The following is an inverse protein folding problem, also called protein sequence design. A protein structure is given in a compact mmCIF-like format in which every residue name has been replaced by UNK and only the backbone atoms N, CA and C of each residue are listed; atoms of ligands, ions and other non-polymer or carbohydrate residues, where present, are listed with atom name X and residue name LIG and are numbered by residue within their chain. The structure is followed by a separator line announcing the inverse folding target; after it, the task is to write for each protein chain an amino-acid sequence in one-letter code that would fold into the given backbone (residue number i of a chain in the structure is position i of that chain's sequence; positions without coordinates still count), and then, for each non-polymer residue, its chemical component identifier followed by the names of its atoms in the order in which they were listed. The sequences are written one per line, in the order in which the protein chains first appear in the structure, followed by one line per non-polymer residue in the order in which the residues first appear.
data_IF_282943126278
#
_entry.id   IF_282943126278
#
_cell.length_a   1.000
_cell.length_b   1.000
_cell.length_c   1.000
_cell.angle_alpha   90.00
_cell.angle_beta   90.00
_cell.angle_gamma   90.00
#
_symmetry.space_group_name_H-M   'P 1'
#
loop_
_entity.id
_entity.type
_entity.pdbx_description
1 polymer ?
#
# COMPACT_ATOMS: atom_id res chain seq x y z
N UNK A 1 17.90 11.17 -17.05
CA UNK A 1 16.97 11.15 -15.98
C UNK A 1 16.82 10.00 -15.74
N UNK A 2 16.78 9.54 -14.30
CA UNK A 2 16.19 8.34 -13.71
C UNK A 2 14.65 8.31 -14.32
N UNK A 3 14.69 7.22 -14.43
CA UNK A 3 13.13 6.84 -14.94
C UNK A 3 12.41 6.55 -13.86
N UNK A 4 12.85 5.77 -12.48
CA UNK A 4 12.21 6.06 -11.12
C UNK A 4 12.62 7.02 -10.43
N UNK A 5 11.38 8.25 -9.73
CA UNK A 5 12.13 8.94 -8.68
C UNK A 5 12.50 8.07 -8.14
N UNK A 6 12.97 9.01 -6.89
CA UNK A 6 13.85 9.02 -5.56
C UNK A 6 12.48 9.20 -4.16
N UNK A 7 12.50 8.23 -3.50
CA UNK A 7 11.36 7.96 -2.72
C UNK A 7 11.92 7.78 -1.35
N UNK A 8 12.07 8.48 -0.12
CA UNK A 8 12.48 7.99 1.17
C UNK A 8 11.07 6.48 1.52
N UNK A 9 10.39 6.53 1.12
CA UNK A 9 9.21 4.98 1.71
C UNK A 9 10.57 4.08 1.50
N UNK A 10 11.04 4.02 0.73
CA UNK A 10 12.06 2.71 0.67
C UNK A 10 12.93 2.53 2.27
N UNK A 11 13.07 3.58 3.25
CA UNK A 11 13.30 3.43 4.20
C UNK A 11 12.71 2.54 5.54
N UNK A 12 11.20 2.22 4.80
CA UNK A 12 10.52 1.30 5.22
C UNK A 12 10.59 -0.55 4.95
N UNK A 13 11.48 -0.26 4.26
CA UNK A 13 12.21 -1.95 3.79
C UNK A 13 13.75 -2.04 4.34
N UNK A 14 14.01 -2.91 5.68
CA UNK A 14 15.10 -2.89 5.71
C UNK A 14 15.33 -3.27 7.06
N UNK A 15 16.64 -2.64 7.96
CA UNK A 15 16.73 -2.22 9.70
C UNK A 15 15.11 -1.29 9.75
N UNK A 16 14.57 -2.26 10.83
CA UNK A 16 13.15 -1.45 11.59
C UNK A 16 13.44 -0.80 12.99
N UNK A 17 13.03 0.22 13.30
CA UNK A 17 13.04 1.00 14.88
C UNK A 17 12.38 -0.39 16.11
N UNK A 18 12.12 -0.61 16.90
CA UNK A 18 11.74 -1.39 18.00
C UNK A 18 10.11 -1.07 17.51
N UNK A 19 9.55 0.38 17.69
CA UNK A 19 8.12 0.80 17.92
C UNK A 19 8.12 1.51 15.99
N UNK A 20 7.84 0.64 14.88
CA UNK A 20 7.82 0.84 14.03
C UNK A 20 5.76 0.67 13.61
N UNK A 21 5.41 2.04 13.80
CA UNK A 21 4.25 2.83 13.50
C UNK A 21 3.99 3.30 11.55
N UNK A 22 4.91 2.58 11.15
CA UNK A 22 5.72 3.51 9.38
C UNK A 22 4.68 2.65 8.56
N UNK A 23 4.76 1.05 8.80
CA UNK A 23 4.38 0.15 8.06
C UNK A 23 2.93 -0.08 8.20
N UNK A 24 2.36 -0.81 6.96
CA UNK A 24 0.93 -0.70 6.81
C UNK A 24 0.52 -2.14 6.72
N UNK A 25 0.64 -3.17 7.64
CA UNK A 25 0.75 -4.53 7.71
C UNK A 25 0.53 -4.81 8.72
N UNK A 26 0.25 -6.01 8.85
CA UNK A 26 0.27 -7.06 10.31
C UNK A 26 1.47 -8.12 10.42
N UNK A 27 1.67 -8.92 11.58
CA UNK A 27 2.59 -9.43 11.65
C UNK A 27 3.30 -10.51 10.21
N UNK A 28 4.04 -10.80 9.77
CA UNK A 28 4.63 -12.07 8.84
C UNK A 28 4.00 -13.31 9.24
N UNK A 29 3.09 -14.36 8.02
CA UNK A 29 2.87 -15.60 8.38
C UNK A 29 4.46 -16.11 8.31
N UNK A 30 4.63 -16.63 9.47
CA UNK A 30 5.84 -18.16 9.34
C UNK A 30 5.42 -19.21 8.31
N UNK A 31 6.51 -20.20 8.12
CA UNK A 31 6.44 -21.41 7.38
C UNK A 31 5.40 -22.59 8.25
N UNK A 32 5.46 -22.38 9.19
CA UNK A 32 4.20 -23.88 10.08
C UNK A 32 3.52 -22.77 10.08
N UNK A 33 2.99 -21.44 10.33
CA UNK A 33 1.79 -20.95 10.14
C UNK A 33 1.12 -21.17 8.69
N UNK A 34 1.75 -21.56 7.60
CA UNK A 34 1.07 -22.17 6.69
C UNK A 34 0.69 -23.34 6.43
N UNK A 35 1.67 -24.39 6.41
CA UNK A 35 2.13 -25.53 6.38
C UNK A 35 1.43 -26.35 7.26
N UNK A 36 0.77 -27.62 7.21
CA UNK A 36 0.71 -28.54 7.90
C UNK A 36 1.38 -29.43 7.88
N UNK A 37 2.40 -30.20 9.32
CA UNK A 37 3.29 -30.57 8.78
C UNK A 37 3.09 -32.33 7.75
N UNK A 38 1.97 -32.67 7.80
CA UNK A 38 1.62 -33.67 6.75
C UNK A 38 1.83 -33.21 5.03
N UNK A 39 1.90 -32.02 5.16
CA UNK A 39 2.26 -31.51 3.85
C UNK A 39 3.54 -30.85 3.25
N UNK A 40 4.52 -31.34 4.04
CA UNK A 40 5.77 -30.83 3.96
C UNK A 40 6.51 -31.83 3.30
N UNK A 41 5.89 -33.42 3.17
CA UNK A 41 7.08 -34.83 2.11
C UNK A 41 6.75 -34.14 0.79
N UNK A 42 5.38 -33.61 0.48
CA UNK A 42 4.97 -33.03 -0.79
C UNK A 42 5.61 -32.36 -1.46
N UNK A 43 6.27 -30.77 -0.49
CA UNK A 43 7.66 -29.99 -1.28
C UNK A 43 8.88 -30.56 -1.30
N UNK A 44 9.23 -31.63 -0.66
CA UNK A 44 10.38 -32.18 -0.76
C UNK A 44 10.38 -32.74 -2.07
N UNK A 45 9.22 -33.24 -2.73
CA UNK A 45 9.21 -34.18 -4.55
C UNK A 45 8.83 -33.40 -5.08
N UNK A 46 8.56 -32.02 -5.51
CA UNK A 46 8.33 -31.01 -5.93
C UNK A 46 9.16 -30.49 -6.88
N UNK A 47 9.16 -30.76 -8.33
CA UNK A 47 10.08 -30.19 -9.57
C UNK A 47 10.02 -28.48 -9.08
N UNK A 48 11.73 -27.98 -9.58
CA UNK A 48 11.64 -26.88 -9.64
C UNK A 48 11.73 -26.67 -11.15
N UNK A 49 10.51 -27.26 -11.68
CA UNK A 49 10.30 -26.53 -13.29
C UNK A 49 9.94 -25.14 -13.33
N UNK A 50 9.19 -24.95 -14.57
CA UNK A 50 8.66 -23.50 -14.83
C UNK A 50 6.89 -23.74 -14.44
N UNK A 51 6.58 -22.27 -13.61
CA UNK A 51 4.81 -22.40 -13.47
C UNK A 51 4.29 -22.33 -15.33
N UNK A 52 3.12 -21.95 -15.09
CA UNK A 52 1.68 -21.62 -16.84
C UNK A 52 2.60 -20.10 -16.00
N UNK A 53 2.34 -19.41 -17.45
CA UNK A 53 2.82 -17.89 -18.19
C UNK A 53 1.17 -16.97 -17.02
N UNK A 54 0.05 -17.88 -16.89
CA UNK A 54 -1.35 -17.35 -16.15
C UNK A 54 -1.42 -17.16 -14.90
N UNK A 55 -0.52 -18.40 -14.39
CA UNK A 55 -0.45 -18.91 -13.21
C UNK A 55 -1.08 -20.12 -12.81
N UNK A 56 -1.19 -20.94 -11.58
CA UNK A 56 -1.61 -21.93 -11.08
C UNK A 56 -3.21 -22.31 -11.17
N UNK A 57 -3.81 -22.98 -12.27
CA UNK A 57 -5.08 -23.02 -12.02
C UNK A 57 -5.98 -23.11 -10.68
N UNK A 58 -5.54 -24.03 -9.61
CA UNK A 58 -6.51 -23.93 -8.62
C UNK A 58 -5.91 -22.57 -7.60
N UNK A 59 -5.02 -21.81 -7.91
CA UNK A 59 -5.00 -20.55 -7.25
C UNK A 59 -5.47 -19.32 -8.10
N UNK A 60 -5.68 -19.49 -9.17
CA UNK A 60 -6.44 -18.34 -9.56
C UNK A 60 -7.92 -18.59 -9.55
N UNK A 61 -7.97 -20.17 -9.15
CA UNK A 61 -9.85 -20.26 -8.73
C UNK A 61 -10.19 -19.58 -7.26
N UNK A 62 -9.43 -19.87 -6.23
CA UNK A 62 -9.13 -19.23 -5.18
C UNK A 62 -9.35 -17.85 -5.29
N UNK A 63 -8.67 -17.15 -5.63
CA UNK A 63 -8.56 -15.97 -6.36
C UNK A 63 -9.74 -15.15 -6.69
N UNK A 64 -10.58 -16.07 -7.88
CA UNK A 64 -11.31 -15.34 -8.38
C UNK A 64 -12.85 -15.71 -7.69
N UNK A 65 -13.18 -16.67 -6.77
CA UNK A 65 -14.32 -17.09 -5.92
C UNK A 65 -14.56 -15.59 -5.00
N UNK A 66 -12.88 -15.33 -4.68
CA UNK A 66 -13.10 -14.02 -3.11
C UNK A 66 -13.03 -12.96 -4.12
N UNK A 67 -13.19 -12.83 -5.43
CA UNK A 67 -13.67 -11.86 -6.34
C UNK A 67 -15.05 -11.89 -7.28
N UNK A 68 -15.79 -12.90 -6.90
CA UNK A 68 -16.84 -13.16 -7.90
C UNK A 68 -16.33 -13.13 -9.36
N UNK A 69 -15.29 -13.51 -9.66
CA UNK A 69 -15.00 -13.56 -11.28
C UNK A 69 -14.73 -15.19 -11.88
N UNK A 70 -14.57 -15.56 -12.98
CA UNK A 70 -13.83 -16.70 -13.11
C UNK A 70 -12.54 -16.94 -13.06
N UNK A 71 -12.09 -17.28 -12.76
CA UNK A 71 -10.83 -18.29 -12.84
C UNK A 71 -9.62 -17.42 -14.15
N UNK A 72 -10.12 -17.58 -15.34
CA UNK A 72 -9.63 -17.40 -16.83
C UNK A 72 -9.63 -15.74 -16.70
N UNK A 73 -10.36 -15.09 -15.70
CA UNK A 73 -9.95 -13.35 -15.49
C UNK A 73 -9.04 -13.13 -14.97
N UNK A 74 -7.94 -14.19 -14.19
CA UNK A 74 -6.97 -13.58 -13.27
C UNK A 74 -6.02 -14.10 -14.11
N UNK A 75 -5.02 -13.42 -13.95
CA UNK A 75 -3.68 -13.35 -14.04
C UNK A 75 -2.77 -13.23 -12.61
N UNK A 76 -2.07 -14.18 -12.44
CA UNK A 76 -0.80 -14.06 -11.30
C UNK A 76 0.34 -13.41 -11.47
N UNK A 77 0.99 -12.86 -10.45
CA UNK A 77 1.75 -11.69 -11.26
C UNK A 77 2.88 -12.19 -9.32
N UNK A 78 4.36 -11.49 -9.84
CA UNK A 78 5.00 -11.10 -9.16
C UNK A 78 4.66 -10.32 -7.57
N UNK A 79 4.02 -10.00 -6.74
CA UNK A 79 2.94 -9.23 -6.24
C UNK A 79 2.63 -7.97 -7.19
N UNK A 80 1.23 -7.16 -6.26
CA UNK A 80 0.69 -6.21 -6.46
C UNK A 80 2.10 -5.52 -7.79
N UNK A 81 2.70 -5.13 -7.23
CA UNK A 81 3.78 -4.19 -7.80
C UNK A 81 4.29 -4.60 -9.51
N UNK A 82 3.87 -6.11 -9.40
CA UNK A 82 4.75 -6.13 -11.04
C UNK A 82 2.99 -6.03 -11.59
N UNK A 83 1.70 -6.58 -11.01
CA UNK A 83 0.66 -6.29 -11.57
C UNK A 83 0.91 -4.55 -11.90
N UNK A 84 0.89 -3.84 -11.09
CA UNK A 84 0.94 -2.14 -11.48
C UNK A 84 1.81 -1.90 -12.84
N UNK A 85 3.01 -1.89 -12.34
CA UNK A 85 3.78 -2.29 -14.07
C UNK A 85 3.80 -2.58 -15.40
N UNK A 86 3.27 -3.93 -15.07
CA UNK A 86 2.46 -4.36 -16.76
C UNK A 86 1.02 -3.38 -16.98
N UNK A 87 -0.05 -3.48 -16.08
CA UNK A 87 -1.12 -2.29 -16.59
C UNK A 87 -0.29 -1.28 -16.88
N UNK A 88 0.70 -0.77 -16.34
CA UNK A 88 0.85 0.75 -16.82
C UNK A 88 1.47 0.68 -18.16
N UNK A 89 2.36 -0.57 -18.23
CA UNK A 89 3.23 -0.43 -19.58
C UNK A 89 2.59 -0.90 -20.58
N UNK A 90 1.51 -1.53 -20.51
CA UNK A 90 0.84 -2.11 -21.62
C UNK A 90 -0.49 -1.11 -22.36
N UNK A 91 -1.10 -0.63 -21.28
CA UNK A 91 -2.14 0.68 -21.18
C UNK A 91 -1.42 2.33 -21.63
N UNK A 92 -0.34 2.32 -21.27
CA UNK A 92 0.50 3.84 -21.49
C UNK A 92 1.57 3.92 -22.48
N UNK A 93 1.26 4.85 -23.51
CA UNK A 93 2.37 5.11 -23.80
C UNK A 93 2.97 6.41 -23.92
N UNK A 94 4.54 6.95 -24.20
CA UNK A 94 4.79 8.48 -23.90
C UNK A 94 3.77 9.07 -24.74
N UNK A 95 3.29 9.68 -23.35
CA UNK A 95 2.52 11.29 -23.61
C UNK A 95 0.44 11.01 -23.77
N UNK A 96 0.45 9.51 -23.25
CA UNK A 96 -0.61 9.61 -22.90
C UNK A 96 -1.06 10.23 -21.79
N UNK A 97 -1.82 10.30 -21.39
CA UNK A 97 -2.80 10.66 -20.32
C UNK A 97 -2.81 9.65 -19.29
N UNK A 98 -2.77 9.66 -17.68
CA UNK A 98 -3.24 8.56 -16.30
C UNK A 98 -3.78 10.22 -15.21
N UNK A 99 -5.01 9.28 -15.10
CA UNK A 99 -5.48 10.28 -14.01
C UNK A 99 -5.39 9.42 -12.36
N UNK A 100 -4.70 10.11 -11.74
CA UNK A 100 -4.81 9.76 -10.37
C UNK A 100 -4.95 10.46 -8.90
N UNK A 101 -4.80 10.02 -7.73
CA UNK A 101 -4.98 10.90 -6.59
C UNK A 101 -4.04 11.61 -5.85
N UNK A 102 -3.79 12.34 -5.14
CA UNK A 102 -2.56 13.01 -3.70
C UNK A 102 -3.20 13.11 -3.10
N UNK A 103 -3.12 12.53 -1.74
CA UNK A 103 -1.57 11.50 -1.51
C UNK A 103 -2.15 10.03 -2.05
N UNK A 104 -1.29 9.23 -2.18
CA UNK A 104 -1.23 8.14 -3.30
C UNK A 104 0.13 7.15 -2.83
N UNK A 105 -0.19 5.90 -2.57
CA UNK A 105 0.93 4.94 -3.15
C UNK A 105 2.46 5.52 -3.92
N UNK A 106 3.37 6.00 -3.38
CA UNK A 106 4.01 6.42 -4.45
C UNK A 106 4.67 5.73 -5.43
N UNK A 107 4.86 4.24 -5.31
CA UNK A 107 5.33 3.49 -6.08
C UNK A 107 4.37 3.14 -7.53
N UNK A 108 3.40 3.19 -6.95
CA UNK A 108 2.06 3.61 -7.78
C UNK A 108 2.17 4.35 -9.36
N UNK A 109 2.25 5.51 -8.71
CA UNK A 109 2.58 6.60 -9.90
C UNK A 109 4.19 6.34 -10.38
N UNK A 110 4.75 6.22 -9.53
CA UNK A 110 6.07 6.09 -10.35
C UNK A 110 6.26 4.60 -11.23
N UNK A 111 5.19 4.08 -11.14
CA UNK A 111 5.37 3.21 -12.44
C UNK A 111 4.27 3.73 -13.81
N UNK A 112 3.76 4.87 -13.85
CA UNK A 112 3.00 5.44 -14.78
C UNK A 112 4.42 6.39 -15.28
N UNK A 113 4.84 7.21 -14.37
CA UNK A 113 6.30 7.70 -14.77
C UNK A 113 7.04 7.35 -15.25
N UNK A 114 7.53 6.14 -15.28
CA UNK A 114 8.50 5.47 -15.46
C UNK A 114 8.42 4.85 -16.90
N UNK A 115 6.51 4.79 -17.72
CA UNK A 115 6.11 4.74 -19.12
C UNK A 115 6.13 5.71 -19.78
N UNK A 116 6.25 6.93 -19.11
CA UNK A 116 6.13 8.26 -19.61
C UNK A 116 5.16 8.68 -19.81
N UNK A 117 3.65 8.16 -19.33
CA UNK A 117 2.70 8.88 -18.94
C UNK A 117 2.44 10.53 -18.53
N UNK A 118 1.79 11.13 -19.06
CA UNK A 118 1.79 12.33 -18.44
C UNK A 118 0.39 12.23 -17.15
N UNK A 119 0.82 12.20 -16.25
CA UNK A 119 0.05 12.60 -14.92
C UNK A 119 -0.99 13.47 -14.39
N UNK A 120 -2.21 13.55 -14.38
CA UNK A 120 -2.94 14.10 -14.00
C UNK A 120 -3.23 13.96 -12.71
N UNK A 121 -3.18 15.06 -11.86
CA UNK A 121 -3.49 14.43 -10.05
C UNK A 121 -4.68 15.01 -9.54
N UNK A 122 -5.73 14.33 -9.39
CA UNK A 122 -6.80 15.04 -8.51
C UNK A 122 -6.20 14.78 -6.39
N UNK A 123 -6.49 16.32 -6.32
CA UNK A 123 -6.37 16.59 -4.62
C UNK A 123 -7.24 16.17 -3.46
N UNK A 124 -6.92 14.94 -2.73
CA UNK A 124 -7.92 14.49 -1.81
C UNK A 124 -7.38 15.13 -0.20
N UNK A 125 -8.27 16.24 0.19
CA UNK A 125 -7.53 17.06 0.79
C UNK A 125 -7.99 16.29 2.32
N UNK A 126 -7.30 16.01 2.90
CA UNK A 126 -7.02 16.08 4.85
C UNK A 126 -8.84 16.31 5.31
N UNK A 127 -8.92 17.74 5.17
CA UNK A 127 -10.50 18.08 5.48
C UNK A 127 -11.82 17.62 5.20
N UNK A 128 -11.44 16.70 3.91
CA UNK A 128 -12.38 16.40 3.34
C UNK A 128 -12.46 14.94 3.63
N UNK A 129 -11.84 14.42 4.58
CA UNK A 129 -11.73 12.62 4.76
C UNK A 129 -10.80 11.95 3.84
N UNK A 130 -10.24 12.81 2.48
CA UNK A 130 -9.72 11.82 1.81
C UNK A 130 -10.88 11.74 0.68
N UNK A 131 -12.26 11.82 0.87
CA UNK A 131 -13.25 11.40 0.02
C UNK A 131 -13.03 11.43 -1.32
N UNK A 132 -13.34 10.67 -2.20
CA UNK A 132 -13.04 10.88 -3.28
C UNK A 132 -14.41 10.74 -4.28
N UNK A 133 -14.54 11.87 -5.09
CA UNK A 133 -15.77 12.41 -6.22
C UNK A 133 -15.61 11.67 -7.84
N UNK A 134 -15.99 11.34 -8.31
CA UNK A 134 -16.52 11.04 -9.55
C UNK A 134 -16.24 12.00 -10.39
N UNK A 135 -16.74 13.46 -9.93
CA UNK A 135 -17.16 14.26 -10.95
C UNK A 135 -15.54 14.83 -10.70
N UNK A 136 -14.83 14.78 -9.88
CA UNK A 136 -13.64 15.67 -9.25
C UNK A 136 -12.80 14.56 -10.51
N UNK A 137 -12.66 13.42 -10.45
CA UNK A 137 -11.97 12.58 -11.70
C UNK A 137 -12.13 13.11 -13.09
N UNK A 138 -13.63 13.46 -13.51
CA UNK A 138 -14.21 13.81 -14.68
C UNK A 138 -13.91 15.08 -14.99
N UNK A 139 -13.32 16.02 -13.94
CA UNK A 139 -12.84 17.03 -14.67
C UNK A 139 -11.39 16.93 -15.36
N UNK A 140 -10.87 15.92 -14.83
CA UNK A 140 -9.46 15.42 -14.86
C UNK A 140 -9.40 14.34 -16.83
N UNK A 141 -10.48 14.06 -17.13
CA UNK A 141 -10.79 13.12 -18.04
C UNK A 141 -10.44 13.56 -19.09
N UNK A 142 -9.57 13.35 -20.41
CA UNK A 142 -9.49 13.77 -21.98
C UNK A 142 -9.94 12.53 -22.75
N UNK A 143 -9.91 12.74 -23.94
CA UNK A 143 -10.10 10.94 -25.47
C UNK A 143 -8.52 10.80 -24.75
N UNK A 144 -7.14 11.43 -24.54
CA UNK A 144 -6.15 10.93 -24.56
C UNK A 144 -5.80 10.07 -23.12
N UNK A 145 -6.92 10.29 -22.37
CA UNK A 145 -6.92 9.75 -20.78
C UNK A 145 -6.71 7.59 -20.91
N UNK A 146 -5.67 6.87 -20.77
CA UNK A 146 -5.88 5.54 -21.00
C UNK A 146 -6.18 4.97 -19.77
N UNK A 147 -5.52 5.46 -18.43
CA UNK A 147 -5.25 5.04 -17.63
C UNK A 147 -5.96 5.84 -16.13
N UNK A 148 -6.96 5.26 -15.53
CA UNK A 148 -7.34 6.50 -14.01
C UNK A 148 -6.74 5.06 -13.30
N UNK A 149 -5.88 5.24 -12.12
CA UNK A 149 -5.60 4.70 -11.34
C UNK A 149 -5.70 4.65 -10.08
N UNK A 150 -6.55 3.76 -9.10
CA UNK A 150 -6.97 4.64 -7.79
C UNK A 150 -6.33 3.21 -6.61
N UNK A 151 -6.68 3.52 -5.40
CA UNK A 151 -6.70 2.46 -4.72
C UNK A 151 -8.12 2.57 -3.58
N UNK A 152 -8.75 1.51 -3.54
CA UNK A 152 -9.73 1.27 -2.41
C UNK A 152 -9.77 -0.04 -2.06
N UNK A 153 -9.47 -0.50 -0.42
CA UNK A 153 -8.38 1.24 0.42
C UNK A 153 -7.82 1.85 0.15
N UNK A 154 -7.86 2.80 0.29
CA UNK A 154 -6.72 3.99 -0.01
C UNK A 154 -5.16 4.03 0.90
N UNK A 155 -4.57 3.85 0.08
CA UNK A 155 -3.22 4.23 1.26
C UNK A 155 -2.31 5.31 0.74
N UNK A 156 -2.80 6.67 1.58
CA UNK A 156 -2.13 6.51 3.03
C UNK A 156 -3.25 6.27 3.91
N UNK A 157 -4.27 6.76 3.56
CA UNK A 157 -5.84 7.01 4.36
C UNK A 157 -6.47 5.74 4.82
N UNK A 158 -6.82 4.62 4.42
CA UNK A 158 -7.85 3.91 4.90
C UNK A 158 -8.84 3.89 4.32
N UNK A 159 -9.29 5.04 3.83
CA UNK A 159 -10.52 5.17 3.12
C UNK A 159 -11.18 4.59 2.38
N UNK A 160 -12.02 3.93 1.76
CA UNK A 160 -13.27 3.05 0.54
C UNK A 160 -13.60 4.07 -0.06
N UNK A 161 -13.29 4.44 -1.34
CA UNK A 161 -14.11 4.25 -2.18
C UNK A 161 -15.53 3.37 -2.25
N UNK A 162 -16.69 4.22 -1.81
CA UNK A 162 -18.05 3.18 -2.14
C UNK A 162 -18.50 2.93 -3.40
N UNK A 163 -18.76 1.97 -3.68
CA UNK A 163 -19.01 0.90 -5.23
C UNK A 163 -20.14 1.93 -5.56
N UNK A 164 -20.68 2.91 -5.26
CA UNK A 164 -21.59 3.92 -6.00
C UNK A 164 -21.06 4.97 -6.83
N UNK A 165 -19.87 5.42 -6.48
CA UNK A 165 -18.96 6.60 -6.29
C UNK A 165 -18.37 6.18 -7.77
N UNK A 166 -17.84 4.35 -7.75
CA UNK A 166 -16.62 4.10 -8.73
C UNK A 166 -17.91 3.38 -9.91
N UNK A 167 -19.08 3.43 -10.04
CA UNK A 167 -20.16 3.08 -10.79
C UNK A 167 -20.30 4.85 -11.60
N UNK A 168 -20.19 5.86 -11.03
CA UNK A 168 -20.74 6.87 -11.51
C UNK A 168 -19.30 7.11 -12.00
N UNK A 169 -18.38 6.69 -11.64
CA UNK A 169 -16.93 7.09 -12.56
C UNK A 169 -16.95 6.40 -13.72
N UNK A 170 -16.86 5.50 -14.06
CA UNK A 170 -17.26 4.17 -14.76
C UNK A 170 -17.92 4.40 -15.91
N UNK A 171 -19.74 5.14 -15.66
CA UNK A 171 -20.33 5.71 -16.56
C UNK A 171 -18.99 7.16 -17.01
N UNK A 172 -19.03 7.73 -16.41
CA UNK A 172 -17.98 9.11 -16.83
C UNK A 172 -16.78 8.59 -17.43
N UNK A 173 -16.42 7.91 -17.23
CA UNK A 173 -15.09 7.04 -18.25
C UNK A 173 -15.53 6.94 -19.71
N UNK A 174 -16.82 5.70 -19.25
CA UNK A 174 -17.33 5.59 -20.40
C UNK A 174 -17.94 7.05 -22.22
N UNK A 175 -18.18 8.22 -21.44
CA UNK A 175 -18.42 9.21 -22.11
C UNK A 175 -17.33 10.17 -23.05
N UNK A 176 -16.39 9.62 -21.49
CA UNK A 176 -15.27 11.18 -22.07
C UNK A 176 -14.17 10.65 -22.73
N UNK A 177 -13.97 8.94 -22.17
CA UNK A 177 -12.50 8.24 -22.69
C UNK A 177 -12.95 6.56 -22.57
N UNK A 178 -13.72 6.28 -23.67
CA UNK A 178 -14.70 5.19 -23.79
C UNK A 178 -13.44 3.76 -23.50
N UNK A 179 -12.54 4.17 -24.21
CA UNK A 179 -10.86 3.29 -24.81
C UNK A 179 -10.21 2.95 -22.99
N UNK A 180 -10.53 3.82 -21.91
CA UNK A 180 -9.21 4.19 -20.88
C UNK A 180 -10.09 2.64 -20.18
N UNK A 181 -9.22 2.41 -19.13
CA UNK A 181 -9.12 1.65 -17.99
C UNK A 181 -9.30 2.27 -16.40
N UNK A 182 -10.08 1.92 -16.03
CA UNK A 182 -9.70 2.24 -14.26
C UNK A 182 -9.33 0.82 -13.17
N UNK A 183 -8.11 1.01 -13.38
CA UNK A 183 -7.26 0.61 -11.87
C UNK A 183 -7.64 0.47 -10.86
N UNK A 184 -8.18 -0.63 -10.39
CA UNK A 184 -8.48 -0.19 -8.51
C UNK A 184 -7.58 -1.46 -8.03
N UNK A 185 -6.11 -0.39 -7.09
CA UNK A 185 -5.37 -1.29 -6.26
C UNK A 185 -6.33 -1.92 -4.76
N UNK A 186 -6.67 -2.83 -4.79
CA UNK A 186 -7.57 -3.16 -3.65
C UNK A 186 -6.81 -4.25 -2.62
N UNK A 187 -5.64 -3.70 -2.78
CA UNK A 187 -4.93 -4.85 -1.28
C UNK A 187 -4.99 -4.93 -0.20
N UNK A 188 -6.09 -3.92 0.43
CA UNK A 188 -6.63 -3.93 1.48
C UNK A 188 -7.79 -4.07 1.81
N UNK A 189 -8.36 -4.63 0.51
CA UNK A 189 -9.94 -4.84 0.83
C UNK A 189 -10.38 -5.40 1.90
N UNK A 190 -10.09 -6.76 2.19
CA UNK A 190 -10.11 -7.92 3.09
C UNK A 190 -9.17 -7.57 4.59
N UNK A 191 -9.20 -6.41 4.75
CA UNK A 191 -8.59 -5.89 5.94
C UNK A 191 -9.70 -4.97 6.77
N UNK A 192 -10.81 -5.17 6.63
CA UNK A 192 -11.64 -4.72 7.76
C UNK A 192 -11.65 -5.14 9.24
N UNK A 193 -12.50 -4.24 9.91
CA UNK A 193 -12.13 -4.66 11.32
C UNK A 193 -13.51 -5.36 11.81
N UNK A 194 -12.58 -6.43 12.95
CA UNK A 194 -13.80 -7.20 13.36
C UNK A 194 -14.68 -8.01 12.27
N UNK A 195 -16.14 -7.45 12.74
CA UNK A 195 -16.88 -8.22 11.60
C UNK A 195 -17.70 -7.55 10.81
N UNK A 196 -16.70 -6.44 10.99
CA UNK A 196 -17.14 -5.49 9.64
C UNK A 196 -17.32 -6.34 7.86
N UNK A 197 -18.55 -5.84 7.00
CA UNK A 197 -18.21 -6.40 5.54
C UNK A 197 -17.35 -6.01 4.93
N UNK A 198 -16.93 -6.89 4.15
CA UNK A 198 -15.55 -7.31 3.19
C UNK A 198 -16.13 -6.32 1.61
N UNK A 199 -15.92 -4.78 1.38
CA UNK A 199 -16.91 -4.74 0.37
C UNK A 199 -16.47 -5.57 -0.72
N UNK A 200 -17.76 -5.22 -1.80
CA UNK A 200 -17.30 -6.82 -3.37
C UNK A 200 -16.17 -5.58 -4.16
N UNK A 201 -15.49 -6.83 -4.63
CA UNK A 201 -14.92 -6.16 -5.88
C UNK A 201 -15.30 -5.43 -7.06
N UNK A 202 -14.69 -4.07 -7.34
CA UNK A 202 -15.20 -3.26 -8.09
C UNK A 202 -15.20 -3.94 -9.80
N UNK A 203 -14.22 -5.24 -10.48
CA UNK A 203 -13.94 -5.64 -11.02
C UNK A 203 -15.00 -6.20 -12.09
N UNK A 204 -16.19 -6.03 -11.20
CA UNK A 204 -17.52 -6.92 -11.36
C UNK A 204 -18.28 -6.30 -12.30
N UNK A 205 -18.11 -4.61 -12.37
CA UNK A 205 -19.13 -3.42 -13.09
C UNK A 205 -18.93 -3.17 -14.36
N UNK A 206 -17.45 -3.44 -15.09
CA UNK A 206 -17.08 -2.97 -16.63
C UNK A 206 -16.13 -3.83 -16.86
N UNK A 207 -15.92 -4.58 -17.80
CA UNK A 207 -15.33 -5.27 -19.00
C UNK A 207 -13.70 -3.87 -18.45
N UNK A 208 -13.86 -2.84 -18.40
CA UNK A 208 -12.88 -1.39 -18.52
C UNK A 208 -12.22 -1.36 -16.88
N UNK A 209 -13.10 -2.27 -16.62
CA UNK A 209 -11.92 -2.08 -14.48
C UNK A 209 -11.35 -3.42 -14.26
N UNK A 210 -9.90 -2.71 -13.96
CA UNK A 210 -8.78 -4.08 -13.46
C UNK A 210 -9.08 -3.71 -11.80
N UNK A 211 -8.82 -4.96 -11.26
CA UNK A 211 -8.55 -5.21 -9.94
C UNK A 211 -7.03 -5.74 -10.02
N UNK A 212 -6.17 -5.16 -8.97
CA UNK A 212 -4.99 -5.86 -8.67
C UNK A 212 -4.91 -6.20 -7.15
N UNK A 213 -4.30 -6.77 -6.12
CA UNK A 213 -3.83 -7.38 -5.06
C UNK A 213 -2.69 -7.93 -4.81
N UNK A 214 -2.64 -7.97 -3.44
CA UNK A 214 -1.48 -9.31 -3.67
C UNK A 214 -1.71 -10.07 -2.11
N UNK A 215 -0.88 -11.13 -1.72
CA UNK A 215 -0.98 -11.71 -0.59
C UNK A 215 0.13 -11.37 0.30
N UNK A 216 0.66 -9.66 0.00
CA UNK A 216 1.82 -9.38 1.14
C UNK A 216 0.83 -8.28 2.41
N UNK A 217 -0.49 -7.59 2.25
CA UNK A 217 -0.96 -6.74 3.37
C UNK A 217 -1.89 -7.76 3.85
N UNK A 218 -3.13 -7.90 3.08
CA UNK A 218 -4.20 -8.60 4.02
C UNK A 218 -3.75 -10.38 4.44
N UNK A 219 -3.23 -11.06 4.18
CA UNK A 219 -2.61 -12.34 4.44
C UNK A 219 -1.13 -12.38 4.84
N UNK A 220 -0.85 -11.22 5.33
CA UNK A 220 0.44 -11.23 5.91
C UNK A 220 1.61 -12.19 5.03
N UNK A 221 1.81 -12.79 3.86
CA UNK A 221 2.48 -13.29 3.14
C UNK A 221 3.44 -12.27 1.95
N UNK A 222 4.34 -11.41 2.36
CA UNK A 222 5.00 -10.44 1.33
C UNK A 222 6.26 -11.23 0.96
N UNK A 223 6.89 -12.21 1.78
CA UNK A 223 7.65 -12.70 0.96
C UNK A 223 7.79 -13.59 -0.09
N UNK A 224 6.54 -13.66 -0.16
CA UNK A 224 5.99 -15.38 -1.17
C UNK A 224 6.00 -14.37 -2.54
N UNK A 225 6.44 -12.92 -2.52
CA UNK A 225 6.26 -12.43 -3.43
C UNK A 225 4.90 -12.57 -4.54
N UNK A 226 3.78 -12.79 -4.22
CA UNK A 226 2.76 -12.74 -4.87
C UNK A 226 1.75 -12.27 -5.01
N UNK A 227 1.14 -11.76 -6.17
CA UNK A 227 -0.38 -11.19 -6.48
C UNK A 227 -0.96 -11.45 -7.38
N UNK A 228 -1.91 -10.66 -7.96
CA UNK A 228 -2.81 -10.75 -9.21
C UNK A 228 -3.12 -9.56 -9.64
N UNK A 229 -3.18 -9.60 -11.14
CA UNK A 229 -4.50 -8.42 -11.88
C UNK A 229 -5.68 -9.35 -11.97
N UNK A 230 -6.76 -8.73 -12.15
CA UNK A 230 -8.16 -9.56 -12.78
C UNK A 230 -8.42 -8.24 -13.63
N UNK A 231 -9.16 -9.07 -14.75
CA UNK A 231 -9.68 -8.38 -16.02
C UNK A 231 -10.64 -9.15 -16.40
N UNK A 232 -11.99 -8.46 -17.18
CA UNK A 232 -12.66 -9.26 -18.18
C UNK A 232 -12.74 -9.12 -19.51
N UNK A 233 -11.56 -7.98 -19.88
CA UNK A 233 -11.43 -7.88 -20.90
C UNK A 233 -10.46 -9.06 -21.50
N UNK A 234 -11.00 -10.05 -22.72
CA UNK A 234 -10.26 -11.23 -23.22
C UNK A 234 -8.90 -10.42 -23.78
N UNK A 235 -8.60 -9.57 -24.51
CA UNK A 235 -7.13 -8.77 -24.91
C UNK A 235 -6.60 -8.76 -24.21
N UNK A 236 -7.12 -7.34 -23.56
CA UNK A 236 -5.78 -7.46 -22.14
C UNK A 236 -5.39 -8.14 -21.15
N UNK A 237 -6.44 -9.06 -20.98
CA UNK A 237 -5.71 -10.18 -20.33
C UNK A 237 -5.05 -10.78 -20.70
N UNK A 238 -5.04 -11.53 -22.29
CA UNK A 238 -3.68 -11.84 -23.17
C UNK A 238 -2.41 -10.81 -23.31
N UNK A 239 -2.75 -9.79 -23.31
CA UNK A 239 -1.50 -8.74 -23.38
C UNK A 239 -0.86 -9.07 -21.98
N UNK A 240 -1.65 -9.22 -20.64
CA UNK A 240 -1.06 -9.05 -19.62
C UNK A 240 -0.46 -10.46 -18.89
N UNK A 241 -0.77 -11.81 -19.96
CA UNK A 241 -0.09 -12.95 -19.64
C UNK A 241 1.05 -12.52 -20.83
N UNK A 242 0.95 -12.22 -21.80
CA UNK A 242 2.39 -12.25 -22.73
C UNK A 242 3.42 -11.22 -21.89
N UNK A 243 2.93 -9.95 -21.05
CA UNK A 243 3.95 -8.85 -20.66
C UNK A 243 4.52 -9.60 -19.32
N UNK A 244 3.64 -10.54 -18.83
CA UNK A 244 4.64 -11.34 -17.80
C UNK A 244 5.50 -12.50 -18.47
N UNK A 245 4.92 -13.13 -19.62
CA UNK A 245 5.92 -14.20 -19.74
C UNK A 245 6.91 -13.10 -20.40
N UNK A 246 7.28 -12.19 -20.99
CA UNK A 246 8.39 -11.16 -21.63
C UNK A 246 9.40 -10.90 -19.99
N UNK A 247 8.65 -10.55 -19.00
CA UNK A 247 9.53 -9.68 -17.62
C UNK A 247 9.60 -11.00 -17.04
N UNK A 248 9.20 -12.23 -16.84
CA UNK A 248 9.75 -12.97 -15.65
C UNK A 248 8.85 -14.44 -15.68
N UNK A 249 8.70 -14.75 -17.28
CA UNK A 249 7.97 -16.23 -17.81
C UNK A 249 7.06 -16.75 -16.88
N UNK A 250 6.75 -16.39 -15.84
CA UNK A 250 6.25 -17.67 -14.40
C UNK A 250 6.31 -16.74 -13.23
N UNK A 251 5.40 -16.95 -12.69
CA UNK A 251 5.92 -17.01 -10.98
C UNK A 251 6.85 -18.33 -10.68
N UNK A 252 7.48 -18.28 -9.50
CA UNK A 252 8.11 -19.39 -8.96
C UNK A 252 6.38 -20.84 -7.99
N UNK A 253 6.83 -21.61 -9.07
CA UNK A 253 5.87 -22.94 -8.54
C UNK A 253 6.03 -23.06 -7.00
N UNK A 254 6.72 -22.61 -6.67
CA UNK A 254 6.89 -23.11 -4.89
C UNK A 254 6.08 -22.22 -4.04
N UNK A 255 6.43 -20.74 -4.81
CA UNK A 255 5.53 -19.70 -4.07
C UNK A 255 4.24 -19.57 -4.37
N UNK A 256 3.63 -20.26 -5.78
CA UNK A 256 2.24 -20.50 -5.85
C UNK A 256 1.88 -21.60 -5.22
N UNK A 257 2.14 -22.88 -4.87
CA UNK A 257 2.23 -23.61 -4.22
C UNK A 257 1.87 -23.16 -2.50
N UNK A 258 2.80 -22.34 -1.76
CA UNK A 258 2.87 -21.98 -0.47
C UNK A 258 1.47 -20.82 -0.46
N UNK A 259 1.29 -20.12 -1.64
CA UNK A 259 -0.13 -19.36 -2.13
C UNK A 259 -1.05 -19.85 -2.01
N UNK A 260 -1.40 -20.90 -2.61
CA UNK A 260 -2.41 -22.04 -2.47
C UNK A 260 -2.81 -22.43 -1.10
N UNK A 261 -1.89 -22.68 -0.25
CA UNK A 261 -2.00 -23.10 1.03
C UNK A 261 -2.75 -21.99 2.15
N UNK A 262 -2.03 -20.77 1.68
CA UNK A 262 -2.48 -19.14 2.68
C UNK A 262 -3.90 -19.41 2.23
N UNK A 263 -4.26 -19.35 0.70
CA UNK A 263 -5.44 -18.64 0.37
C UNK A 263 -6.86 -20.22 0.59
N UNK A 264 -6.36 -21.20 0.29
CA UNK A 264 -7.60 -22.50 1.25
C UNK A 264 -7.61 -22.18 2.50
N UNK A 265 -6.20 -21.23 3.43
CA UNK A 265 -6.90 -20.90 4.85
C UNK A 265 -7.28 -19.93 4.81
N UNK A 266 -7.50 -18.80 3.93
CA UNK A 266 -8.06 -17.87 4.06
C UNK A 266 -8.46 -16.88 4.62
N UNK A 267 -10.38 -17.82 4.98
CA UNK A 267 -11.24 -17.04 6.34
C UNK A 267 -10.02 -17.66 7.63
N UNK A 268 -9.24 -18.47 7.82
CA UNK A 268 -8.46 -18.00 9.39
C UNK A 268 -7.83 -16.98 9.62
N UNK A 269 -7.15 -17.00 8.48
CA UNK A 269 -5.83 -16.33 8.44
C UNK A 269 -6.92 -14.78 8.63
N UNK A 270 -7.48 -14.68 7.86
CA UNK A 270 -7.89 -13.13 7.52
C UNK A 270 -8.40 -12.69 8.70
N UNK A 271 -9.65 -14.45 9.17
CA UNK A 271 -10.51 -13.68 10.60
C UNK A 271 -9.72 -13.13 11.78
N UNK A 272 -8.71 -13.80 12.27
CA UNK A 272 -7.61 -13.20 13.02
C UNK A 272 -7.12 -12.13 13.21
N UNK A 273 -6.21 -11.82 11.74
CA UNK A 273 -5.96 -10.40 11.26
C UNK A 273 -6.74 -9.39 11.62
N UNK A 274 -8.18 -9.78 11.17
CA UNK A 274 -9.21 -8.59 11.67
C UNK A 274 -9.61 -8.23 12.96
N UNK A 275 -9.30 -9.41 13.63
CA UNK A 275 -9.77 -9.17 15.20
C UNK A 275 -8.77 -8.30 15.34
N UNK A 276 -7.18 -8.42 15.23
CA UNK A 276 -6.43 -7.89 15.69
C UNK A 276 -6.21 -6.40 15.48
N UNK A 277 -6.68 -6.15 14.06
CA UNK A 277 -6.91 -4.71 13.58
C UNK A 277 -7.60 -4.09 14.19
N UNK A 278 -9.13 -4.70 14.48
CA UNK A 278 -10.05 -4.35 15.34
C UNK A 278 -9.66 -3.29 17.29
N UNK A 279 -8.82 -4.37 17.59
CA UNK A 279 -7.70 -3.94 18.60
C UNK A 279 -7.15 -2.71 18.53
N UNK A 280 -6.16 -2.70 17.57
CA UNK A 280 -5.30 -1.83 17.13
C UNK A 280 -6.10 -0.79 17.15
N UNK A 281 -6.76 -0.26 15.85
CA UNK A 281 -7.78 0.85 15.89
C UNK A 281 -8.37 1.10 17.02
N UNK A 282 -8.92 0.09 17.63
CA UNK A 282 -9.80 1.01 19.14
C UNK A 282 -8.36 1.86 19.79
N UNK A 283 -7.21 0.80 20.21
CA UNK A 283 -6.09 1.60 20.95
C UNK A 283 -6.13 3.19 20.49
N UNK A 284 -5.87 3.07 18.15
CA UNK A 284 -5.07 4.24 17.90
C UNK A 284 -6.40 5.07 18.35
N UNK A 285 -7.66 4.92 18.36
CA UNK A 285 -8.75 6.06 18.64
C UNK A 285 -9.14 6.35 19.88
N UNK A 286 -8.43 5.93 20.56
CA UNK A 286 -8.59 6.11 22.56
C UNK A 286 -7.38 7.07 22.59
N UNK A 287 -6.16 6.90 21.78
CA UNK A 287 -5.06 7.65 21.24
C UNK A 287 -5.29 9.11 20.84
N UNK A 288 -6.06 9.23 19.90
CA UNK A 288 -6.34 10.50 19.35
C UNK A 288 -7.07 11.17 20.03
N UNK A 289 -8.07 10.25 20.80
CA UNK A 289 -8.82 11.29 21.69
C UNK A 289 -8.45 11.24 23.21
N UNK A 290 -7.77 11.25 23.37
CA UNK A 290 -6.50 11.55 24.47
C UNK A 290 -5.52 12.62 23.89
N UNK A 291 -4.98 12.63 22.67
CA UNK A 291 -4.50 13.75 22.23
C UNK A 291 -5.22 14.23 21.57
N UNK A 292 -6.28 15.15 21.33
CA UNK A 292 -7.10 15.67 20.64
C UNK A 292 -6.73 17.04 20.44
N UNK A 293 -6.25 17.75 21.66
CA UNK A 293 -5.38 19.44 21.22
C UNK A 293 -4.49 19.44 20.33
N UNK A 294 -3.93 18.11 20.52
CA UNK A 294 -2.76 18.39 19.36
C UNK A 294 -2.86 17.94 18.17
N UNK A 295 -3.96 16.82 17.73
CA UNK A 295 -4.01 15.65 16.28
C UNK A 295 -5.14 16.04 15.82
N UNK A 296 -5.60 15.27 15.27
CA UNK A 296 -6.53 14.93 14.33
C UNK A 296 -6.37 14.37 13.21
N UNK A 297 -7.80 13.27 13.06
CA UNK A 297 -7.53 12.21 11.91
C UNK A 297 -8.38 11.93 11.34
N UNK A 298 -8.24 11.09 9.76
CA UNK A 298 -8.93 10.58 9.21
C UNK A 298 -9.25 8.96 9.87
N UNK A 299 -10.41 8.55 10.46
CA UNK A 299 -10.43 7.31 11.02
C UNK A 299 -10.33 6.45 9.48
N UNK A 300 -10.40 5.29 9.30
CA UNK A 300 -9.85 4.27 8.32
C UNK A 300 -11.14 3.30 8.29
N UNK A 301 -11.71 3.09 7.15
CA UNK A 301 -12.66 2.40 6.62
C UNK A 301 -11.99 0.70 6.74
N UNK A 302 -10.86 0.40 6.50
CA UNK A 302 -10.04 -0.59 6.22
C UNK A 302 -8.75 -0.57 6.10
N UNK A 303 -8.01 -1.76 6.18
CA UNK A 303 -6.25 -1.45 6.50
C UNK A 303 -5.33 -1.53 7.49
N UNK A 304 -4.31 -1.70 7.89
CA UNK A 304 -3.59 -1.46 9.17
C UNK A 304 -3.06 -0.25 9.13
N UNK A 305 -3.72 0.74 8.72
CA UNK A 305 -3.12 2.06 8.98
C UNK A 305 -4.61 3.35 8.67
N UNK A 306 -3.70 4.24 8.87
CA UNK A 306 -4.49 5.67 9.45
C UNK A 306 -3.82 6.94 9.12
N UNK A 307 -4.34 8.30 8.27
CA UNK A 307 -3.62 9.54 8.45
C UNK A 307 -4.48 10.12 9.90
N UNK A 308 -2.69 10.73 10.63
CA UNK A 308 -2.95 11.56 11.67
C UNK A 308 -1.97 13.04 10.90
N UNK A 309 -3.00 14.16 11.73
CA UNK A 309 -2.13 15.67 11.43
C UNK A 309 -2.04 16.63 12.64
N UNK A 310 -0.55 16.68 12.52
CA UNK A 310 -0.61 17.80 13.71
C UNK A 310 -1.59 18.63 13.38
N UNK A 311 -2.15 19.29 15.02
CA UNK A 311 -2.90 20.41 14.29
C UNK A 311 -2.28 21.81 13.85
N UNK A 312 -3.16 22.19 12.66
CA UNK A 312 -1.96 23.64 12.10
C UNK A 312 -1.85 24.99 13.24
N UNK A 313 -3.27 24.76 14.14
CA UNK A 313 -3.41 25.92 15.21
C UNK A 313 -2.21 25.98 16.50
N UNK A 314 -1.94 24.55 16.57
CA UNK A 314 -0.50 24.09 17.64
C UNK A 314 0.88 24.14 16.74
N UNK A 315 0.94 23.83 15.87
CA UNK A 315 1.95 23.11 15.82
C UNK A 315 2.51 24.05 14.02
N UNK A 316 3.39 25.03 14.04
CA UNK A 316 4.15 25.71 12.92
C UNK A 316 4.85 24.40 12.14
N UNK A 317 5.76 25.39 10.76
CA UNK A 317 6.48 24.18 10.20
C UNK A 317 7.88 23.52 10.65
N UNK A 318 8.32 24.80 11.43
CA UNK A 318 9.50 24.25 12.30
C UNK A 318 9.37 23.37 13.22
N UNK A 319 8.00 23.75 14.32
CA UNK A 319 7.51 22.22 14.88
C UNK A 319 7.17 20.97 14.28
N UNK A 320 7.05 20.90 12.92
CA UNK A 320 6.43 19.86 12.44
C UNK A 320 8.19 18.88 12.39
N UNK A 321 9.06 19.76 11.81
CA UNK A 321 10.26 19.21 11.71
C UNK A 321 10.60 18.64 13.34
N UNK A 322 10.80 19.33 14.00
CA UNK A 322 11.27 18.99 15.64
C UNK A 322 10.48 17.57 15.55
N UNK A 323 8.90 17.59 15.41
CA UNK A 323 8.41 16.35 15.98
C UNK A 323 9.03 15.22 15.03
N UNK A 324 9.16 15.12 14.16
CA UNK A 324 9.81 13.90 13.24
C UNK A 324 11.04 13.26 14.03
N UNK A 325 12.03 14.63 14.22
CA UNK A 325 13.63 14.56 15.28
C UNK A 325 13.32 14.27 16.48
N UNK A 326 12.10 14.41 17.02
CA UNK A 326 11.95 13.53 18.27
C UNK A 326 11.22 12.66 18.53
N UNK A 327 10.15 11.52 17.24
CA UNK A 327 10.27 10.61 17.53
C UNK A 327 11.42 9.60 17.31
N UNK A 328 12.47 10.38 15.82
CA UNK A 328 13.62 9.19 16.06
C UNK A 328 14.43 8.91 17.08
N UNK A 329 14.32 9.71 18.21
CA UNK A 329 14.99 9.65 19.70
C UNK A 329 14.54 8.94 20.19
N UNK A 330 13.10 8.81 20.38
CA UNK A 330 12.27 7.97 21.35
C UNK A 330 12.00 6.41 20.75
N UNK A 331 12.99 6.28 19.76
CA UNK A 331 13.09 5.30 18.91
C UNK A 331 11.33 4.69 18.16
N UNK A 332 10.68 5.84 17.67
CA UNK A 332 9.45 5.44 17.00
C UNK A 332 9.26 5.94 15.83
N UNK A 333 8.64 5.16 14.79
CA UNK A 333 8.72 5.24 13.38
C UNK A 333 7.38 5.73 12.75
N UNK A 334 7.01 6.78 12.25
CA UNK A 334 5.67 7.22 10.98
C UNK A 334 6.39 7.43 10.28
N UNK A 335 5.29 6.87 9.08
CA UNK A 335 5.79 7.31 7.99
C UNK A 335 5.30 8.75 7.08
N UNK A 336 6.10 9.65 6.99
CA UNK A 336 5.92 11.15 6.60
C UNK A 336 5.00 10.97 5.44
N UNK A 337 3.72 12.18 5.40
CA UNK A 337 3.13 12.57 4.51
C UNK A 337 3.23 12.83 3.26
N UNK A 338 4.22 13.41 3.14
CA UNK A 338 5.06 13.95 2.44
C UNK A 338 5.44 12.45 1.46
N UNK A 339 6.11 11.79 1.63
CA UNK A 339 6.33 10.42 0.61
C UNK A 339 5.01 9.86 -0.02
N UNK A 340 3.87 10.48 0.51
CA UNK A 340 2.86 10.02 -0.41
C UNK A 340 2.05 10.96 -1.24
N UNK A 341 2.30 12.15 -1.50
CA UNK A 341 1.76 13.51 -1.77
C UNK A 341 1.15 14.50 -0.91
N UNK A 342 0.96 14.40 0.67
CA UNK A 342 0.34 15.18 1.29
C UNK A 342 1.28 16.44 2.20
N UNK A 343 0.66 16.92 2.84
CA UNK A 343 1.36 17.87 3.58
C UNK A 343 2.58 17.28 4.93
N UNK A 344 3.66 18.05 5.06
CA UNK A 344 4.33 17.09 6.07
C UNK A 344 3.70 17.09 7.43
N UNK A 345 2.92 17.93 7.73
CA UNK A 345 2.02 17.81 9.22
C UNK A 345 1.10 16.48 9.16
N UNK A 346 0.95 15.85 8.01
CA UNK A 346 0.21 14.70 8.21
C UNK A 346 1.27 13.55 7.81
N UNK A 347 0.93 12.61 8.95
CA UNK A 347 2.15 11.06 9.07
C UNK A 347 0.50 10.11 8.92
N UNK A 348 1.13 8.90 8.07
CA UNK A 348 0.35 7.74 8.02
C UNK A 348 0.95 6.97 9.68
N UNK A 349 0.04 6.65 9.99
CA UNK A 349 0.13 5.75 11.37
C UNK A 349 -0.28 4.79 11.07
N UNK A 350 0.44 3.46 11.12
CA UNK A 350 0.32 2.13 10.95
C UNK A 350 0.01 1.33 12.35
N UNK A 351 -1.38 0.52 12.59
CA UNK A 351 -1.73 -0.08 13.99
C UNK A 351 -1.76 -1.71 14.23
N UNK A 352 -1.24 -2.30 12.85
CA UNK A 352 -1.50 -3.68 12.77
C UNK A 352 -0.42 -4.22 13.25
N UNK A 353 1.11 -3.73 13.12
CA UNK A 353 2.14 -4.47 12.92
C UNK A 353 3.22 -4.93 14.73
N UNK A 354 2.80 -3.95 15.47
CA UNK A 354 2.92 -4.19 16.69
C UNK A 354 2.12 -5.29 17.53
N UNK A 355 2.70 -5.99 18.86
CA UNK A 355 1.71 -6.58 19.35
C UNK A 355 0.76 -5.09 20.25
N UNK A 356 -0.04 -5.23 21.46
CA UNK A 356 -0.54 -4.66 21.54
C UNK A 356 0.17 -3.96 22.80
N UNK A 357 0.54 -4.72 23.63
CA UNK A 357 1.84 -4.04 24.69
C UNK A 357 2.71 -3.54 23.46
N UNK A 358 3.28 -3.26 22.78
CA UNK A 358 4.09 -2.59 21.94
C UNK A 358 3.43 -1.53 21.29
N UNK A 359 2.12 -1.66 21.00
CA UNK A 359 1.53 -0.20 20.29
C UNK A 359 1.15 0.61 21.46
N UNK A 360 0.66 0.13 22.51
CA UNK A 360 0.25 0.91 23.25
C UNK A 360 1.53 2.05 23.92
N UNK A 361 2.94 1.24 24.41
CA UNK A 361 4.17 2.09 24.14
C UNK A 361 4.77 2.61 23.32
N UNK A 362 4.45 2.35 22.03
CA UNK A 362 4.75 3.54 21.13
C UNK A 362 4.14 4.47 20.80
N UNK A 363 2.49 4.06 21.21
CA UNK A 363 1.42 5.80 21.08
C UNK A 363 1.75 6.51 22.52
N UNK A 364 2.18 6.04 23.55
CA UNK A 364 2.65 6.67 24.52
C UNK A 364 3.83 7.57 23.92
N UNK A 365 5.09 6.64 23.56
CA UNK A 365 6.26 7.78 23.12
C UNK A 365 5.94 8.61 22.69
N UNK A 366 4.86 8.64 21.28
CA UNK A 366 4.54 9.21 20.85
C UNK A 366 3.33 10.36 20.84
N UNK A 367 3.06 10.23 22.15
CA UNK A 367 2.46 11.50 22.90
C UNK A 367 3.19 12.24 23.45
N UNK A 368 4.42 11.74 24.69
CA UNK A 368 5.40 12.39 24.57
C UNK A 368 6.24 13.44 23.57
N UNK A 369 6.09 12.78 22.61
CA UNK A 369 6.68 13.84 21.29
C UNK A 369 6.04 14.73 21.29
N UNK A 370 5.10 14.88 20.80
CA UNK A 370 3.79 15.47 20.46
C UNK A 370 3.64 16.71 21.63
N UNK A 371 3.86 16.05 23.03
CA UNK A 371 3.12 17.06 23.99
C UNK A 371 5.02 18.15 24.41
N UNK A 372 5.85 17.09 24.09
CA UNK A 372 7.05 18.14 24.36
C UNK A 372 7.34 19.17 22.92
N UNK A 373 7.00 18.97 22.02
CA UNK A 373 7.09 20.09 20.37
C UNK A 373 6.06 21.14 21.06
N UNK A 374 5.02 20.62 21.81
CA UNK A 374 3.67 21.63 21.90
C UNK A 374 4.15 22.97 23.20
N UNK A 375 4.99 21.90 24.13
CA UNK A 375 5.72 23.26 24.85
C UNK A 375 7.08 24.07 24.98
N UNK A 376 7.93 23.09 24.14
CA UNK A 376 8.85 23.95 23.62
C UNK A 376 8.91 23.91 21.88
N UNK A 377 8.36 25.16 21.37
CA UNK A 377 8.56 24.68 19.88
C UNK A 377 9.80 25.18 19.83
N UNK A 378 10.72 25.96 20.31
CA UNK A 378 12.16 26.78 20.21
C UNK A 378 13.07 25.39 20.45
N UNK A 379 12.99 24.71 21.13
CA UNK A 379 13.72 23.68 21.58
C UNK A 379 14.63 22.82 20.81
N UNK A 380 13.87 23.43 19.23
CA UNK A 380 14.74 22.62 18.30
C UNK A 380 14.90 23.74 16.81
N UNK A 381 15.77 24.62 17.41
CA UNK A 381 15.77 25.72 16.11
C UNK A 381 16.05 24.95 14.82
N UNK A 382 15.32 25.72 13.79
CA UNK A 382 15.35 24.88 12.67
C UNK A 382 17.02 24.91 12.27
N UNK A 383 17.33 23.60 12.17
CA UNK A 383 18.84 23.70 11.66
C UNK A 383 18.98 24.55 10.30
N UNK A 384 20.17 25.48 10.16
CA UNK A 384 20.09 25.92 8.73
C UNK A 384 20.99 25.22 7.99
N UNK A 385 21.20 23.41 8.29
CA UNK A 385 22.17 22.57 8.17
C UNK A 385 20.77 22.19 6.87
N UNK A 386 20.94 22.12 5.53
CA UNK A 386 21.07 21.62 4.32
C UNK A 386 20.13 20.37 4.88
N UNK A 387 18.89 19.81 3.85
CA UNK A 387 18.79 18.62 4.33
C UNK A 387 20.03 17.27 3.67
N UNK A 388 21.02 17.69 3.01
CA UNK A 388 22.31 17.06 3.11
C UNK A 388 22.95 16.61 4.48
N UNK A 389 22.86 17.53 5.14
CA UNK A 389 23.49 16.84 7.20
C UNK A 389 22.74 16.32 8.09
N UNK A 390 21.24 16.03 7.91
CA UNK A 390 20.52 15.62 8.62
C UNK A 390 20.35 14.04 7.34
N UNK A 391 21.04 13.37 6.73
CA UNK A 391 21.86 12.51 6.07
C UNK A 391 22.56 12.13 6.31
N UNK A 392 23.82 12.92 7.11
CA UNK A 392 24.93 11.91 7.62
C UNK A 392 24.80 11.77 9.10
N UNK A 393 24.00 12.33 9.59
CA UNK A 393 24.18 11.63 11.34
C UNK A 393 23.49 9.96 11.32
N UNK A 394 22.97 9.83 10.02
CA UNK A 394 22.14 8.18 10.21
C UNK A 394 22.86 7.55 9.81
N UNK A 395 24.34 7.49 9.02
CA UNK A 395 25.18 6.33 8.45
C UNK A 395 25.82 5.78 9.72
N UNK A 396 26.28 4.33 10.00
CA UNK A 396 26.65 3.56 10.27
C UNK A 396 28.12 3.79 9.85
N UNK A 397 29.08 3.88 11.42
CA UNK A 397 30.27 4.34 10.80
C UNK A 397 30.65 2.71 10.37
N UNK A 398 30.79 2.80 9.29
CA UNK A 398 31.83 1.53 8.73
C UNK A 398 33.23 1.27 9.34
N UNK A 399 33.62 0.69 10.44
CA UNK A 399 34.86 0.12 10.60
C UNK A 399 35.79 -0.23 8.93
N UNK A 400 36.61 0.24 9.01
CA UNK A 400 37.69 0.05 8.08
C UNK A 400 38.64 -0.44 9.30
N UNK A 401 39.11 -1.81 8.61
CA UNK A 401 40.63 -1.73 8.18
C UNK A 401 40.87 -3.90 8.76
N UNK A 402 41.29 -3.80 7.82
CA UNK A 402 41.77 -5.29 7.42
C UNK A 402 43.13 -5.32 6.86
N UNK A 403 44.10 -5.59 7.48
CA UNK A 403 45.59 -5.28 7.22
C UNK A 403 45.98 -6.58 6.18
N UNK A 404 46.78 -6.12 5.33
CA UNK A 404 47.97 -6.81 3.96
C UNK A 404 48.44 -7.44 4.98
N UNK A 405 48.42 -9.15 4.44
CA UNK A 405 49.67 -9.80 4.96
C UNK A 405 50.27 -10.06 3.69
N UNK A 406 51.47 -10.36 3.68
CA UNK A 406 52.60 -10.22 2.67
C UNK A 406 52.15 -11.63 1.84
#
# INVERSE_FOLDING_TARGET
MARFAKNDIISLIGETPHYDLGESVGPDLRFNDVLDPSAQPSFGEMALGYGTAQGDPRLRTLIADAHGVRADDVVVTMGGMHALFLIAFILCDRGDEAVTVSPMFPLARNTLQAVGAKIRTVSLPFDRGYQLDAADIGRHLSERTKLVSLASPQNPSGVISPLKMVRDLVALMEQRCPEAYLLLDETYREATYGDDAVAPSAVGLSQRVISCASLSKCHGAPGLRLGWAITRDAALKEQLVMGKFNTVISCSPLDEALALHVLERRDHIIGERRRRLAEGLALTADWVRENDAFVEWVRPDAGALCCVRLRPSVFDNDAVDGFYASLAREGVRVANGIWFGDEARVFRLGFGLLSKADLEAALTRLSAAVRRIAQWPDAFPGSDSTPSEVRRAVRPKTSASSPKAS
#
